data_IF_107577534691
#
_entry.id   IF_107577534691
#
_cell.length_a   1.000
_cell.length_b   1.000
_cell.length_c   1.000
_cell.angle_alpha   90.00
_cell.angle_beta   90.00
_cell.angle_gamma   90.00
#
_symmetry.space_group_name_H-M   'P 1'
#
loop_
_entity.id
_entity.type
_entity.pdbx_description
1 polymer ?
#
# COMPACT_ATOMS: atom_id res chain seq x y z
N UNK A 1 -23.89 -1.74 -3.80
CA UNK A 1 -23.65 -0.65 -2.33
C UNK A 1 -22.33 -0.08 -1.97
N UNK A 2 -21.81 -1.23 -1.06
CA UNK A 2 -20.54 -1.03 0.21
C UNK A 2 -19.52 -0.86 -1.03
N UNK A 3 -19.11 -1.66 -2.60
CA UNK A 3 -18.14 -1.32 -3.52
C UNK A 3 -18.03 -0.10 -4.25
N UNK A 4 -19.35 0.45 -4.36
CA UNK A 4 -19.18 1.98 -5.03
C UNK A 4 -18.75 2.71 -4.30
N UNK A 5 -19.26 2.89 -2.86
CA UNK A 5 -18.41 3.58 -1.82
C UNK A 5 -17.20 3.40 -1.69
N UNK A 6 -16.79 1.80 -1.96
CA UNK A 6 -14.80 2.19 -1.46
C UNK A 6 -14.67 2.81 -2.73
N UNK A 7 -15.04 2.28 -3.65
CA UNK A 7 -14.34 3.33 -5.04
C UNK A 7 -14.38 4.56 -4.94
N UNK A 8 -15.58 5.38 -4.83
CA UNK A 8 -15.62 6.72 -4.83
C UNK A 8 -14.89 7.59 -3.87
N UNK A 9 -15.11 6.95 -2.82
CA UNK A 9 -14.43 7.59 -1.20
C UNK A 9 -12.94 7.03 -0.55
N UNK A 10 -13.02 5.84 -0.92
CA UNK A 10 -11.72 5.56 -0.32
C UNK A 10 -10.25 5.32 -1.11
N UNK A 11 -10.69 4.77 -2.50
CA UNK A 11 -9.94 4.81 -3.64
C UNK A 11 -9.20 5.95 -4.23
N UNK A 12 -10.83 6.45 -4.61
CA UNK A 12 -10.27 7.43 -5.20
C UNK A 12 -9.72 8.99 -4.44
N UNK A 13 -11.01 8.97 -3.13
CA UNK A 13 -10.05 10.54 -2.37
C UNK A 13 -8.84 10.23 -1.56
N UNK A 14 -8.63 8.87 -1.35
CA UNK A 14 -7.44 8.37 -0.11
C UNK A 14 -6.39 7.89 -0.77
N UNK A 15 -7.10 6.33 -1.71
CA UNK A 15 -5.48 5.80 -2.35
C UNK A 15 -4.97 6.35 -3.14
N UNK A 16 -5.71 7.01 -4.51
CA UNK A 16 -5.12 7.34 -5.48
C UNK A 16 -4.59 8.92 -5.20
N UNK A 17 -5.04 9.46 -4.43
CA UNK A 17 -4.34 11.11 -4.08
C UNK A 17 -3.08 11.20 -3.03
N UNK A 18 -3.18 10.22 -2.31
CA UNK A 18 -2.32 9.80 -1.56
C UNK A 18 -0.78 9.20 -2.01
N UNK A 19 -0.99 8.15 -3.18
CA UNK A 19 -0.04 7.88 -3.67
C UNK A 19 0.42 8.94 -5.40
N UNK A 20 -0.45 9.25 -5.67
CA UNK A 20 -0.27 10.71 -6.58
C UNK A 20 0.74 11.91 -5.66
N UNK A 21 0.43 12.34 -4.42
CA UNK A 21 1.24 12.98 -3.85
C UNK A 21 2.78 12.91 -3.16
N UNK A 22 2.71 11.24 -2.91
CA UNK A 22 3.66 10.44 -2.49
C UNK A 22 4.99 10.57 -4.05
N UNK A 23 4.30 9.91 -4.85
CA UNK A 23 5.11 9.54 -6.26
C UNK A 23 5.59 11.26 -6.59
N UNK A 24 5.55 12.18 -6.87
CA UNK A 24 5.10 13.49 -6.65
C UNK A 24 6.41 14.25 -6.31
N UNK A 25 6.31 14.04 -4.87
CA UNK A 25 6.95 14.69 -3.78
C UNK A 25 8.66 14.00 -4.39
N UNK A 26 8.48 12.94 -5.19
CA UNK A 26 9.86 12.40 -5.30
C UNK A 26 10.30 12.65 -7.53
N UNK A 27 9.38 13.32 -7.80
CA UNK A 27 9.06 13.19 -9.16
C UNK A 27 9.06 12.09 -10.17
N UNK A 28 7.93 10.90 -9.17
CA UNK A 28 7.78 9.42 -9.67
C UNK A 28 6.94 9.70 -10.43
N UNK A 29 6.09 8.72 -11.31
CA UNK A 29 4.84 8.52 -11.81
C UNK A 29 4.27 7.31 -11.26
N UNK A 30 3.25 7.50 -10.38
CA UNK A 30 2.87 6.03 -10.47
C UNK A 30 1.30 5.46 -10.89
N UNK A 31 1.89 4.57 -11.86
CA UNK A 31 1.15 3.68 -12.48
C UNK A 31 0.26 2.64 -11.73
N UNK A 32 -1.04 2.63 -12.09
CA UNK A 32 -2.23 1.84 -11.33
C UNK A 32 -2.76 0.85 -12.39
N UNK A 33 -2.16 0.34 -13.21
CA UNK A 33 -2.68 -0.50 -13.61
C UNK A 33 -3.83 -1.57 -13.89
N UNK A 34 -4.78 -1.66 -12.31
CA UNK A 34 -5.87 -2.40 -11.83
C UNK A 34 -7.29 -1.55 -11.65
N UNK A 35 -6.26 -0.29 -12.05
CA UNK A 35 -7.43 0.93 -11.70
C UNK A 35 -7.80 1.47 -13.41
N UNK A 36 -7.77 0.46 -14.28
CA UNK A 36 -7.99 0.97 -15.51
C UNK A 36 -9.40 0.60 -16.11
N UNK A 37 -9.66 1.55 -17.24
CA UNK A 37 -11.88 2.07 -16.95
C UNK A 37 -11.93 0.83 -18.45
N UNK A 38 -10.81 0.26 -19.17
CA UNK A 38 -10.86 -0.65 -20.20
C UNK A 38 -11.62 -2.02 -19.56
N UNK A 39 -10.45 -1.93 -18.11
CA UNK A 39 -10.28 -3.52 -17.19
C UNK A 39 -11.63 -3.19 -16.57
N UNK A 40 -11.94 -2.08 -16.09
CA UNK A 40 -12.98 -2.11 -15.02
C UNK A 40 -14.34 -2.72 -15.94
N UNK A 41 -13.82 -1.55 -17.23
CA UNK A 41 -15.59 -2.07 -18.38
C UNK A 41 -16.02 -3.83 -18.83
N UNK A 42 -14.79 -3.95 -18.92
CA UNK A 42 -14.73 -5.85 -19.38
C UNK A 42 -15.24 -6.71 -18.11
N UNK A 43 -14.48 -6.27 -17.33
CA UNK A 43 -15.12 -7.09 -15.74
C UNK A 43 -16.44 -6.41 -14.94
N UNK A 44 -16.68 -5.31 -15.19
CA UNK A 44 -18.28 -5.06 -14.97
C UNK A 44 -19.38 -6.19 -14.67
N UNK A 45 -19.77 -6.68 -15.92
CA UNK A 45 -20.67 -7.66 -16.26
C UNK A 45 -20.59 -8.88 -14.77
N UNK A 46 -19.47 -9.46 -14.45
CA UNK A 46 -18.80 -10.58 -13.99
C UNK A 46 -19.39 -9.81 -12.48
N UNK A 47 -19.25 -8.47 -12.04
CA UNK A 47 -19.63 -7.99 -10.99
C UNK A 47 -21.36 -8.38 -10.58
N UNK A 48 -21.90 -8.46 -11.50
CA UNK A 48 -23.48 -7.88 -11.09
C UNK A 48 -24.27 -9.28 -11.58
N UNK A 49 -23.43 -10.80 -11.78
CA UNK A 49 -23.95 -12.55 -11.53
C UNK A 49 -23.90 -13.20 -10.54
N UNK A 50 -24.00 -12.38 -9.47
CA UNK A 50 -23.54 -13.49 -8.07
C UNK A 50 -21.93 -12.78 -7.29
N UNK A 51 -21.22 -14.01 -6.94
CA UNK A 51 -19.75 -14.38 -6.54
C UNK A 51 -18.86 -14.04 -8.00
N UNK A 52 -18.80 -12.67 -7.98
CA UNK A 52 -18.09 -12.03 -9.07
C UNK A 52 -16.57 -12.69 -8.99
N UNK A 53 -15.79 -12.25 -9.71
CA UNK A 53 -14.57 -13.15 -9.50
C UNK A 53 -13.53 -12.44 -8.28
N UNK A 54 -12.98 -13.71 -7.92
CA UNK A 54 -12.22 -13.74 -6.85
C UNK A 54 -10.66 -13.89 -7.16
N UNK A 55 -9.76 -13.19 -6.17
CA UNK A 55 -8.78 -13.09 -5.96
C UNK A 55 -7.62 -14.27 -7.10
N UNK A 56 -8.01 -15.74 -6.90
CA UNK A 56 -7.55 -16.88 -7.72
C UNK A 56 -7.75 -17.02 -8.88
N UNK A 57 -8.70 -16.45 -9.74
CA UNK A 57 -9.14 -15.98 -10.95
C UNK A 57 -7.99 -15.13 -11.44
N UNK A 58 -8.09 -14.20 -10.87
CA UNK A 58 -6.97 -13.22 -11.26
C UNK A 58 -5.89 -13.62 -10.99
N UNK A 59 -5.24 -14.03 -10.75
CA UNK A 59 -3.94 -14.73 -10.02
C UNK A 59 -3.86 -16.09 -11.15
N UNK A 60 -4.42 -16.79 -11.22
CA UNK A 60 -4.17 -17.60 -12.41
C UNK A 60 -4.05 -17.16 -13.33
N UNK A 61 -4.35 -15.81 -14.13
CA UNK A 61 -4.28 -15.18 -15.49
C UNK A 61 -3.18 -15.47 -16.76
N UNK A 62 -2.04 -15.36 -15.01
CA UNK A 62 -0.17 -15.23 -16.62
C UNK A 62 0.08 -16.28 -17.05
N UNK A 63 0.78 -16.11 -18.09
CA UNK A 63 1.08 -17.47 -18.86
C UNK A 63 2.60 -16.58 -19.04
N UNK A 64 3.48 -17.80 -18.57
CA UNK A 64 3.07 -18.76 -17.93
C UNK A 64 3.22 -18.50 -16.36
N UNK A 65 2.28 -19.55 -15.83
CA UNK A 65 1.84 -19.62 -14.73
C UNK A 65 2.54 -19.11 -13.36
N UNK A 66 2.18 -18.40 -12.48
CA UNK A 66 2.83 -17.91 -11.11
C UNK A 66 3.51 -19.05 -10.00
N UNK A 67 4.84 -19.17 -9.51
CA UNK A 67 5.03 -20.11 -8.71
C UNK A 67 4.09 -20.11 -7.41
N UNK A 68 3.75 -21.47 -7.25
CA UNK A 68 3.03 -21.98 -6.40
C UNK A 68 2.95 -21.21 -5.13
N UNK A 69 4.45 -20.58 -4.27
CA UNK A 69 4.86 -19.72 -3.68
C UNK A 69 4.20 -18.58 -3.75
N UNK A 70 4.46 -18.07 -4.33
CA UNK A 70 3.17 -16.45 -4.46
C UNK A 70 1.57 -16.55 -4.26
N UNK A 71 0.73 -18.00 -5.61
CA UNK A 71 -0.25 -18.26 -5.50
C UNK A 71 -1.02 -18.61 -3.96
N UNK A 72 -0.26 -19.14 -3.04
CA UNK A 72 -0.18 -19.83 -1.89
C UNK A 72 -0.24 -19.04 -0.78
N UNK A 73 0.81 -17.78 -1.09
CA UNK A 73 0.88 -17.18 -0.46
C UNK A 73 -0.02 -16.12 0.87
N UNK A 74 -0.52 -16.32 1.89
CA UNK A 74 -1.07 -15.37 2.58
C UNK A 74 -1.22 -14.06 2.63
N UNK A 75 -2.32 -13.42 2.40
CA UNK A 75 -2.77 -12.09 2.61
C UNK A 75 -1.55 -11.40 3.30
N UNK A 76 -0.75 -10.70 2.98
CA UNK A 76 0.27 -10.02 4.31
C UNK A 76 -0.25 -8.53 3.68
N UNK A 77 -0.54 -7.23 4.87
CA UNK A 77 -0.46 -5.98 4.51
C UNK A 77 0.81 -5.54 4.04
N UNK A 78 0.88 -4.66 3.64
CA UNK A 78 2.52 -3.46 3.55
C UNK A 78 2.22 -2.56 4.64
N UNK A 79 3.51 -2.98 5.37
CA UNK A 79 4.01 -2.44 6.58
C UNK A 79 5.10 -1.70 6.08
N UNK A 80 6.02 -0.29 6.81
CA UNK A 80 7.33 0.07 6.85
C UNK A 80 7.79 -0.87 7.61
N UNK A 81 8.89 -1.18 7.64
CA UNK A 81 9.67 -1.91 8.31
C UNK A 81 10.61 -0.42 9.47
N UNK A 82 9.91 0.51 10.11
CA UNK A 82 10.31 1.24 10.62
C UNK A 82 11.33 0.92 12.06
N UNK A 83 10.23 0.03 12.31
CA UNK A 83 10.51 -0.73 13.79
C UNK A 83 12.50 -1.69 13.75
N UNK A 84 12.16 -2.04 12.12
CA UNK A 84 13.66 -2.78 11.93
C UNK A 84 14.69 -1.82 11.52
N UNK A 85 13.94 -0.62 11.15
CA UNK A 85 15.29 0.68 10.85
C UNK A 85 16.06 1.61 11.82
N UNK A 86 14.75 1.85 13.24
CA UNK A 86 15.25 2.19 14.37
C UNK A 86 16.34 1.47 15.22
N UNK A 87 15.86 0.18 15.16
CA UNK A 87 17.09 -0.96 16.20
C UNK A 87 18.04 -0.57 15.05
N UNK A 88 18.54 -0.47 13.93
CA UNK A 88 19.81 -0.35 12.95
C UNK A 88 20.23 0.74 13.73
N UNK A 89 19.65 1.70 13.88
CA UNK A 89 19.98 3.26 14.21
C UNK A 89 20.53 3.50 15.88
N UNK A 90 20.27 2.22 16.42
CA UNK A 90 20.72 2.73 17.58
C UNK A 90 19.42 3.01 18.62
N UNK A 91 18.51 3.39 17.95
CA UNK A 91 17.71 3.97 18.60
C UNK A 91 16.64 3.47 19.79
N UNK A 92 16.48 3.56 21.36
CA UNK A 92 15.76 2.74 22.42
C UNK A 92 14.36 2.61 21.99
N UNK A 93 13.72 2.01 21.65
CA UNK A 93 12.20 1.74 21.71
C UNK A 93 11.38 1.14 20.80
N UNK A 94 10.47 0.33 21.49
CA UNK A 94 9.41 -0.70 20.81
C UNK A 94 8.28 -0.27 19.64
N UNK A 95 8.17 -0.52 18.49
CA UNK A 95 7.06 -0.09 17.27
C UNK A 95 7.73 1.13 17.28
N UNK A 96 6.16 2.23 16.55
CA UNK A 96 6.13 3.52 16.23
C UNK A 96 6.75 4.30 17.45
N UNK A 97 6.97 3.98 18.85
CA UNK A 97 6.94 4.57 19.57
C UNK A 97 8.33 5.32 19.36
N UNK A 98 8.97 5.02 19.10
CA UNK A 98 10.68 5.24 19.10
C UNK A 98 10.64 6.07 17.64
N UNK A 99 10.21 5.83 16.89
CA UNK A 99 9.84 6.60 15.30
C UNK A 99 8.50 8.32 15.51
N UNK A 100 8.04 8.08 16.43
CA UNK A 100 7.31 9.37 16.81
C UNK A 100 7.76 10.08 17.57
N UNK A 101 8.85 9.77 18.51
CA UNK A 101 9.70 10.12 19.50
C UNK A 101 10.90 11.21 18.29
N UNK A 102 11.39 10.59 17.55
CA UNK A 102 12.44 11.44 16.11
C UNK A 102 11.78 11.66 15.42
N UNK A 103 10.80 12.21 15.16
CA UNK A 103 9.83 13.02 14.08
C UNK A 103 9.81 13.94 15.30
N UNK A 104 9.33 13.75 16.04
CA UNK A 104 9.00 14.98 17.25
C UNK A 104 10.11 15.78 17.36
N UNK A 105 11.06 14.83 17.43
CA UNK A 105 12.01 15.68 17.82
C UNK A 105 12.94 16.91 16.90
N UNK A 106 12.57 16.06 15.52
CA UNK A 106 13.26 16.86 13.93
C UNK A 106 12.21 17.79 14.13
N UNK A 107 10.88 18.03 14.02
CA UNK A 107 10.42 19.30 14.11
C UNK A 107 10.12 20.37 14.66
N UNK A 108 10.40 19.88 15.92
CA UNK A 108 10.47 20.73 17.68
C UNK A 108 11.90 21.61 17.17
N UNK A 109 12.75 20.91 16.29
CA UNK A 109 14.13 21.88 16.45
C UNK A 109 14.96 21.44 17.58
N UNK A 110 14.55 20.39 18.66
CA UNK A 110 15.42 19.56 19.57
C UNK A 110 15.95 18.75 19.29
N UNK A 111 17.31 18.97 18.69
CA UNK A 111 18.26 17.67 18.47
C UNK A 111 18.17 16.61 19.70
N UNK A 112 17.86 16.14 19.79
CA UNK A 112 18.27 14.83 20.83
C UNK A 112 19.66 14.30 20.79
N UNK A 113 20.17 14.65 21.66
CA UNK A 113 22.20 14.82 21.64
C UNK A 113 22.48 13.59 20.88
N UNK A 114 22.29 13.20 19.30
CA UNK A 114 23.99 12.57 19.48
C UNK A 114 24.99 12.98 20.25
N UNK A 115 25.34 12.40 21.20
CA UNK A 115 26.37 12.06 21.95
C UNK A 115 27.37 11.35 20.50
N UNK A 116 28.86 11.92 20.17
CA UNK A 116 29.67 11.36 19.32
C UNK A 116 30.00 9.79 19.54
#
# INVERSE_FOLDING_TARGET
RIRVLETCWYMKNQLLRDADWAGMAHSLEIRVPFVDADLFRAAAPAFGAGAGPSKLDMAATPIPALPPTVLNKPKTGFFVPVDKWLRRAGTNGAGLRGWARKVHGAQSGKTLGMAP
#
